data_IF_435138047670
#
_entry.id   IF_435138047670
#
_cell.length_a   1.000
_cell.length_b   1.000
_cell.length_c   1.000
_cell.angle_alpha   90.00
_cell.angle_beta   90.00
_cell.angle_gamma   90.00
#
_symmetry.space_group_name_H-M   'P 1'
#
loop_
_entity.id
_entity.type
_entity.pdbx_description
1 polymer ?
#
# COMPACT_ATOMS: atom_id res chain seq x y z
N UNK A 1 -11.78 5.29 29.57
CA UNK A 1 -11.29 4.93 27.84
C UNK A 1 -10.43 4.66 27.78
N UNK A 2 -9.83 3.42 26.88
CA UNK A 2 -9.08 2.83 26.52
C UNK A 2 -8.89 2.98 25.39
N UNK A 3 -7.74 4.14 25.31
CA UNK A 3 -7.17 4.28 23.62
C UNK A 3 -6.46 2.56 23.31
N UNK A 4 -6.87 2.26 22.44
CA UNK A 4 -5.93 1.40 21.50
C UNK A 4 -5.22 2.03 21.19
N UNK A 5 -3.36 1.25 21.55
CA UNK A 5 -2.28 1.71 20.82
C UNK A 5 -2.61 2.13 19.37
N UNK A 6 -2.21 3.25 18.82
CA UNK A 6 -2.03 3.27 17.53
C UNK A 6 -0.91 2.37 17.66
N UNK A 7 -1.52 1.31 15.72
CA UNK A 7 -0.29 0.55 15.62
C UNK A 7 0.87 1.27 14.86
N UNK A 8 1.57 0.77 15.34
CA UNK A 8 3.13 1.59 14.79
C UNK A 8 3.87 0.27 14.33
N UNK A 9 4.41 0.49 12.76
CA UNK A 9 4.84 -0.74 12.26
C UNK A 9 6.07 -0.46 11.85
N UNK A 10 7.16 -0.72 11.66
CA UNK A 10 8.01 -1.05 11.18
C UNK A 10 9.30 -0.93 9.89
N UNK A 11 9.95 -0.22 9.38
CA UNK A 11 9.90 -0.34 7.75
C UNK A 11 9.61 -1.27 7.20
N UNK A 12 10.79 -2.75 8.02
CA UNK A 12 10.02 -4.16 7.32
C UNK A 12 8.85 -4.41 6.82
N UNK A 13 7.58 -4.26 8.15
CA UNK A 13 6.81 -4.05 7.79
C UNK A 13 5.92 -3.63 6.59
N UNK A 14 6.27 -2.49 6.51
CA UNK A 14 5.65 -1.76 5.34
C UNK A 14 6.59 -2.52 4.57
N UNK A 15 7.43 -2.05 3.85
CA UNK A 15 8.30 -2.85 2.88
C UNK A 15 7.47 -4.46 2.14
N UNK A 16 7.73 -5.23 3.01
CA UNK A 16 6.91 -7.24 3.49
C UNK A 16 5.54 -6.71 2.93
N UNK A 17 4.29 -5.72 3.52
CA UNK A 17 3.32 -5.52 3.27
C UNK A 17 3.15 -4.75 1.47
N UNK A 18 3.85 -4.04 1.86
CA UNK A 18 3.57 -3.54 0.00
C UNK A 18 4.41 -3.99 -0.86
N UNK A 19 5.53 -5.27 -1.02
CA UNK A 19 5.74 -6.01 -1.69
C UNK A 19 4.85 -7.21 -2.13
N UNK A 20 4.17 -7.63 -1.39
CA UNK A 20 3.04 -8.26 -1.00
C UNK A 20 1.97 -8.06 -1.59
N UNK A 21 1.33 -7.10 -1.35
CA UNK A 21 0.52 -6.57 -2.18
C UNK A 21 0.80 -6.08 -3.57
N UNK A 22 1.30 -5.91 -3.72
CA UNK A 22 1.67 -5.39 -5.31
C UNK A 22 2.40 -7.13 -6.10
N UNK A 23 2.57 -7.88 -5.56
CA UNK A 23 2.91 -8.94 -5.98
C UNK A 23 1.41 -10.18 -6.62
N UNK A 24 0.71 -9.35 -5.54
CA UNK A 24 -0.90 -9.96 -5.58
C UNK A 24 -1.72 -9.84 -6.50
N UNK A 25 -1.08 -8.37 -6.55
CA UNK A 25 -1.89 -7.58 -7.94
C UNK A 25 -1.60 -7.87 -9.07
N UNK A 26 -0.15 -8.09 -9.23
CA UNK A 26 0.45 -8.72 -10.16
C UNK A 26 0.34 -10.10 -10.96
N UNK A 27 -0.18 -10.53 -10.26
CA UNK A 27 -0.78 -12.16 -10.17
C UNK A 27 -1.80 -12.72 -10.71
N UNK A 28 -2.96 -11.97 -10.03
CA UNK A 28 -4.11 -11.91 -10.52
C UNK A 28 -4.74 -11.15 -11.38
N UNK A 29 -3.82 -9.70 -12.12
CA UNK A 29 -4.33 -9.16 -13.09
C UNK A 29 -3.54 -9.76 -14.27
N UNK A 30 -2.06 -10.97 -14.14
CA UNK A 30 -1.44 -11.19 -15.22
C UNK A 30 -0.65 -10.32 -15.71
N UNK A 31 -0.12 -8.98 -15.21
CA UNK A 31 0.80 -7.85 -15.65
C UNK A 31 2.18 -8.49 -14.55
N UNK A 32 3.23 -8.29 -15.43
CA UNK A 32 4.51 -8.33 -14.49
C UNK A 32 4.84 -7.54 -13.03
N UNK A 33 5.31 -8.13 -11.99
CA UNK A 33 5.51 -7.21 -10.97
C UNK A 33 6.76 -5.99 -11.02
N UNK A 34 7.25 -6.33 -11.98
CA UNK A 34 8.36 -5.38 -12.55
C UNK A 34 7.85 -4.55 -13.82
N UNK A 35 6.82 -4.86 -14.06
CA UNK A 35 6.36 -3.21 -14.93
C UNK A 35 6.72 -2.10 -14.49
N UNK A 36 7.06 -1.26 -15.38
CA UNK A 36 7.30 0.15 -14.85
C UNK A 36 6.22 1.06 -13.97
N UNK A 37 5.32 0.71 -13.86
CA UNK A 37 4.22 1.62 -13.38
C UNK A 37 4.17 1.12 -12.17
N UNK A 38 4.04 -0.06 -11.59
CA UNK A 38 4.33 -0.28 -10.13
C UNK A 38 6.21 0.09 -9.77
N UNK A 39 6.51 -0.04 -10.66
CA UNK A 39 8.19 0.38 -10.04
C UNK A 39 7.76 1.80 -9.68
N UNK A 40 7.53 2.44 -10.65
CA UNK A 40 7.49 3.77 -10.26
C UNK A 40 6.15 4.45 -9.51
N UNK A 41 4.85 3.43 -8.80
CA UNK A 41 4.11 3.83 -7.89
C UNK A 41 5.19 3.57 -6.30
N UNK A 42 5.35 2.19 -6.51
CA UNK A 42 6.59 1.76 -4.94
C UNK A 42 7.44 3.07 -4.46
N UNK A 43 8.26 3.70 -5.90
CA UNK A 43 9.38 4.65 -5.79
C UNK A 43 8.78 5.96 -5.02
N UNK A 44 7.52 6.33 -5.78
CA UNK A 44 6.90 7.64 -5.23
C UNK A 44 6.21 7.12 -4.03
N UNK A 45 5.40 6.29 -3.58
CA UNK A 45 5.14 5.63 -2.27
C UNK A 45 6.53 6.19 -0.92
N UNK A 46 7.62 5.60 -1.16
CA UNK A 46 8.59 5.57 -0.33
C UNK A 46 8.66 7.36 -0.23
N UNK A 47 8.91 8.13 -1.51
CA UNK A 47 9.14 9.23 -1.21
C UNK A 47 8.34 9.90 -0.28
N UNK A 48 7.18 10.00 -0.44
CA UNK A 48 6.11 10.72 0.19
C UNK A 48 6.17 9.70 1.56
N UNK A 49 5.94 8.55 1.95
CA UNK A 49 6.47 8.20 3.29
C UNK A 49 7.34 8.84 4.22
N UNK A 50 8.42 8.79 3.68
CA UNK A 50 9.69 9.83 4.13
C UNK A 50 9.31 11.32 4.31
N UNK A 51 8.68 11.93 3.63
CA UNK A 51 7.82 13.47 4.09
C UNK A 51 7.38 13.01 5.26
N UNK A 52 6.40 12.51 5.18
CA UNK A 52 5.02 12.14 6.30
C UNK A 52 5.63 11.62 7.33
N UNK A 53 6.65 10.71 7.43
CA UNK A 53 7.73 10.31 8.80
C UNK A 53 8.67 11.15 9.42
N UNK A 54 9.00 12.30 8.53
CA UNK A 54 9.46 13.62 9.44
C UNK A 54 9.36 13.40 11.25
N UNK A 55 10.47 13.73 11.98
CA UNK A 55 10.35 13.53 13.28
C UNK A 55 10.03 14.64 13.85
N UNK A 56 9.42 14.79 14.59
CA UNK A 56 9.04 16.08 15.69
C UNK A 56 10.85 16.19 16.24
N UNK A 57 11.16 17.68 15.80
CA UNK A 57 12.68 17.68 16.38
C UNK A 57 13.07 17.04 17.81
N UNK A 58 14.61 16.22 17.69
CA UNK A 58 15.25 15.33 18.57
C UNK A 58 14.99 16.77 19.61
N UNK A 59 14.35 16.31 20.74
CA UNK A 59 14.48 16.92 22.10
C UNK A 59 16.38 15.61 22.73
N UNK A 60 16.92 16.89 23.06
CA UNK A 60 18.74 16.16 24.18
C UNK A 60 18.29 14.96 24.39
N UNK A 61 16.69 14.36 24.75
CA UNK A 61 16.47 13.37 25.79
C UNK A 61 16.08 12.18 25.05
N UNK A 62 15.98 11.92 24.07
CA UNK A 62 15.57 10.98 23.32
C UNK A 62 16.38 10.72 22.27
N UNK A 63 17.09 9.44 22.38
CA UNK A 63 17.32 8.99 21.15
C UNK A 63 16.32 8.64 20.14
N UNK A 64 16.92 8.61 18.57
CA UNK A 64 16.26 8.59 17.41
C UNK A 64 15.85 7.21 17.09
N UNK A 65 14.55 6.70 17.82
CA UNK A 65 14.44 5.57 17.30
C UNK A 65 13.56 5.59 15.98
N UNK A 66 14.18 3.97 15.49
CA UNK A 66 14.13 3.68 14.28
C UNK A 66 12.36 4.32 13.76
N UNK A 67 12.21 4.81 12.52
CA UNK A 67 10.79 5.57 12.63
C UNK A 67 10.40 4.58 12.42
N UNK A 68 8.80 4.37 13.50
CA UNK A 68 8.20 3.78 13.02
C UNK A 68 6.87 4.49 12.80
N UNK A 69 6.31 3.81 11.66
CA UNK A 69 4.95 4.26 10.66
C UNK A 69 3.95 3.78 11.46
N UNK A 70 2.54 5.16 11.07
CA UNK A 70 1.20 4.63 11.59
C UNK A 70 0.22 4.37 10.53
N UNK A 71 -0.09 3.70 10.36
CA UNK A 71 -1.07 3.11 9.53
C UNK A 71 -1.45 4.27 8.38
N UNK A 72 -1.93 5.14 9.10
CA UNK A 72 -2.63 6.99 8.33
C UNK A 72 -1.41 7.09 7.98
N UNK A 73 0.01 7.06 8.22
CA UNK A 73 1.38 7.72 7.30
C UNK A 73 1.37 6.37 6.12
N UNK A 74 0.85 5.08 5.91
CA UNK A 74 1.36 4.42 5.16
C UNK A 74 -0.11 4.46 3.84
N UNK A 75 -1.03 4.75 4.48
CA UNK A 75 -2.31 4.99 3.73
C UNK A 75 -2.62 6.07 2.96
N UNK A 76 -1.49 7.23 3.51
CA UNK A 76 -2.07 8.30 3.04
C UNK A 76 -0.45 8.93 2.11
N UNK A 77 0.33 7.80 2.04
CA UNK A 77 1.48 7.74 1.06
C UNK A 77 1.54 7.18 0.66
N UNK A 78 0.48 5.83 0.29
CA UNK A 78 0.29 4.88 -1.17
C UNK A 78 -0.95 5.29 -1.71
N UNK A 79 -1.81 6.12 -1.21
CA UNK A 79 -3.25 6.86 -2.03
C UNK A 79 -2.22 7.78 -3.03
N UNK A 80 -1.53 8.76 -2.62
CA UNK A 80 -1.21 9.81 -3.10
C UNK A 80 0.00 9.53 -4.28
N UNK A 81 0.26 8.53 -3.85
CA UNK A 81 1.36 7.16 -4.71
C UNK A 81 0.94 6.69 -5.76
N UNK A 82 -0.44 6.75 -6.01
CA UNK A 82 -1.27 5.97 -6.88
C UNK A 82 -1.91 6.77 -7.81
N UNK A 83 -2.35 8.08 -6.90
CA UNK A 83 -2.97 9.31 -7.81
C UNK A 83 -2.25 9.80 -8.30
N UNK A 84 -0.72 10.21 -8.07
CA UNK A 84 0.34 10.91 -8.77
C UNK A 84 0.94 10.04 -9.87
N UNK A 85 1.16 8.42 -9.83
CA UNK A 85 1.49 7.99 -10.93
C UNK A 85 -0.17 7.42 -11.95
N UNK A 86 -1.24 7.42 -11.64
CA UNK A 86 -2.34 8.06 -12.38
C UNK A 86 -2.27 8.78 -13.05
N UNK A 87 -2.08 10.27 -12.60
CA UNK A 87 -2.08 11.42 -13.31
C UNK A 87 -0.82 11.47 -14.36
N UNK A 88 0.13 10.78 -14.36
CA UNK A 88 1.41 10.69 -15.14
C UNK A 88 1.52 9.43 -16.36
N UNK A 89 0.61 8.66 -16.01
CA UNK A 89 0.54 7.09 -16.84
C UNK A 89 -0.76 6.58 -17.10
N UNK A 90 -1.90 6.74 -16.17
CA UNK A 90 -3.22 6.34 -16.84
C UNK A 90 -4.02 7.67 -17.09
N UNK A 91 -3.67 8.70 -17.85
CA UNK A 91 -4.66 9.58 -18.26
C UNK A 91 -5.92 10.26 -17.30
N UNK A 92 -4.83 10.25 -15.65
CA UNK A 92 -5.62 10.64 -14.77
C UNK A 92 -6.19 9.80 -13.80
N UNK A 93 -6.59 8.59 -14.05
CA UNK A 93 -7.46 7.67 -13.49
C UNK A 93 -6.67 6.43 -12.92
N UNK A 94 -6.42 6.39 -11.65
CA UNK A 94 -6.08 5.03 -11.27
C UNK A 94 -6.60 3.48 -11.37
N UNK A 95 -6.41 3.01 -11.61
CA UNK A 95 -7.28 1.65 -12.96
C UNK A 95 -7.46 0.44 -11.48
N UNK A 96 -8.60 -0.74 -11.94
CA UNK A 96 -8.59 -2.07 -10.76
C UNK A 96 -6.66 -2.32 -10.41
N UNK A 97 -6.19 -2.27 -11.00
CA UNK A 97 -4.90 -2.95 -10.40
C UNK A 97 -4.41 -2.30 -9.71
N UNK A 98 -4.46 -0.64 -10.11
CA UNK A 98 -3.55 0.72 -8.73
C UNK A 98 -4.20 0.21 -7.30
N UNK A 99 -5.79 0.34 -7.13
CA UNK A 99 -6.93 0.51 -6.36
C UNK A 99 -6.52 -0.36 -5.46
N UNK A 100 -6.34 -1.94 -6.36
CA UNK A 100 -6.18 -3.38 -5.86
C UNK A 100 -5.06 -3.41 -4.54
N UNK A 101 -3.79 -2.89 -5.52
CA UNK A 101 -2.35 -3.14 -4.78
C UNK A 101 -2.32 -2.02 -3.60
N UNK A 102 -3.05 -0.96 -3.40
CA UNK A 102 -3.09 -0.34 -2.26
C UNK A 102 -4.23 -1.16 -1.02
N UNK A 103 -5.20 -1.44 -1.74
CA UNK A 103 -5.76 -2.34 -0.53
C UNK A 103 -5.40 -3.31 0.08
N UNK A 104 -4.89 -3.98 -1.15
CA UNK A 104 -3.91 -5.67 -0.63
C UNK A 104 -2.71 -5.16 0.56
N UNK A 105 -2.16 -4.33 0.03
CA UNK A 105 -1.14 -3.75 0.91
C UNK A 105 -1.55 -3.25 2.43
N UNK A 106 -2.23 -2.26 2.58
CA UNK A 106 -2.88 -2.06 3.71
C UNK A 106 -3.63 -2.90 4.46
N UNK A 107 -4.42 -4.14 4.02
CA UNK A 107 -4.82 -5.58 4.15
C UNK A 107 -3.65 -6.11 5.32
N UNK A 108 -2.91 -6.86 4.67
CA UNK A 108 -1.45 -7.54 4.36
C UNK A 108 -0.95 -6.23 5.54
N UNK A 109 -0.56 -5.16 6.17
CA UNK A 109 -0.20 -4.34 6.65
C UNK A 109 -0.71 -4.76 8.41
N UNK A 110 -2.27 -4.62 7.97
CA UNK A 110 -2.97 -4.81 9.35
C UNK A 110 -3.14 -6.86 9.53
N UNK A 111 -2.91 -7.46 9.05
CA UNK A 111 -3.11 -9.39 9.19
C UNK A 111 -1.98 -9.66 7.79
N UNK A 112 -0.91 -9.94 7.98
CA UNK A 112 0.34 -10.60 7.29
C UNK A 112 0.34 -11.89 6.76
N UNK A 113 -0.98 -12.41 7.12
CA UNK A 113 -1.58 -13.55 6.70
C UNK A 113 -2.38 -13.51 5.86
N UNK A 114 -3.36 -12.76 5.14
CA UNK A 114 -4.59 -11.99 3.90
C UNK A 114 -4.33 -12.59 2.76
N UNK A 115 -5.01 -13.12 2.69
CA UNK A 115 -5.02 -13.90 1.27
C UNK A 115 -5.96 -13.03 0.39
N UNK A 116 -5.74 -13.35 -0.65
CA UNK A 116 -6.92 -12.91 -1.98
C UNK A 116 -8.31 -12.27 -1.70
N UNK A 117 -8.79 -13.37 -1.22
CA UNK A 117 -10.33 -13.79 -0.76
C UNK A 117 -10.25 -13.36 0.66
N UNK A 118 -9.34 -12.60 1.26
CA UNK A 118 -9.47 -11.49 2.52
C UNK A 118 -9.63 -10.37 1.92
N UNK A 119 -9.09 -10.05 1.23
CA UNK A 119 -8.49 -8.53 0.50
C UNK A 119 -9.69 -8.60 -0.07
N UNK A 120 -10.74 -9.38 -1.06
CA UNK A 120 -12.08 -8.86 -2.05
C UNK A 120 -13.31 -8.68 -1.09
N UNK A 121 -12.99 -9.75 -0.21
CA UNK A 121 -13.98 -9.69 0.85
C UNK A 121 -14.53 -8.44 1.41
N UNK A 122 -12.89 -7.90 2.57
CA UNK A 122 -13.18 -6.84 3.47
C UNK A 122 -13.33 -5.75 1.78
N UNK A 123 -11.74 -5.32 1.55
CA UNK A 123 -12.53 -4.37 0.72
C UNK A 123 -13.18 -3.66 -0.32
N UNK A 124 -13.92 -4.85 -0.87
CA UNK A 124 -14.82 -4.85 -1.97
C UNK A 124 -16.46 -5.14 -1.88
N UNK A 125 -16.51 -5.97 -0.95
CA UNK A 125 -17.50 -6.73 -0.65
C UNK A 125 -17.55 -7.91 -1.93
N UNK A 126 -17.23 -8.44 -2.79
CA UNK A 126 -17.40 -9.18 -3.32
C UNK A 126 -16.31 -10.85 -3.70
N UNK A 127 -16.77 -11.38 -4.56
CA UNK A 127 -16.13 -12.45 -4.63
C UNK A 127 -14.70 -12.42 -5.57
N UNK A 128 -14.13 -13.30 -5.15
CA UNK A 128 -12.43 -13.08 -5.78
C UNK A 128 -12.35 -13.67 -6.92
N UNK A 129 -13.21 -14.36 -7.64
CA UNK A 129 -13.33 -14.83 -8.87
C UNK A 129 -13.54 -13.01 -9.69
N UNK A 130 -14.88 -12.80 -9.15
CA UNK A 130 -15.21 -11.14 -9.72
C UNK A 130 -13.73 -10.12 -9.88
N UNK A 131 -13.19 -9.90 -8.69
CA UNK A 131 -12.24 -8.89 -8.65
C UNK A 131 -10.84 -9.05 -9.55
N UNK A 132 -10.66 -10.61 -9.53
CA UNK A 132 -9.68 -11.02 -10.64
C UNK A 132 -9.93 -11.09 -11.85
N UNK A 133 -11.47 -11.09 -12.00
CA UNK A 133 -12.09 -10.26 -13.47
C UNK A 133 -12.00 -8.81 -13.31
N UNK A 134 -12.19 -7.75 -12.60
CA UNK A 134 -11.62 -6.98 -13.31
C UNK A 134 -10.02 -6.24 -13.06
N UNK A 135 -9.58 -7.24 -12.58
CA UNK A 135 -8.01 -7.18 -12.49
C UNK A 135 -7.35 -7.43 -14.26
N UNK A 136 -7.56 -8.40 -14.21
CA UNK A 136 -7.59 -9.07 -15.86
C UNK A 136 -7.93 -8.29 -17.07
N UNK A 137 -9.61 -7.61 -16.59
CA UNK A 137 -9.54 -6.48 -17.72
C UNK A 137 -8.86 -5.07 -17.98
N UNK A 138 -8.42 -4.52 -16.41
CA UNK A 138 -7.72 -3.60 -16.47
C UNK A 138 -5.91 -3.77 -17.10
N UNK A 139 -5.70 -4.96 -17.45
CA UNK A 139 -3.67 -5.19 -17.58
C UNK A 139 -3.90 -4.73 -19.25
#
# INVERSE_FOLDING_TARGET
MSTTPATAFTYEQVEKALGEGFNMAAEESGVDVENRDFAATQSAFWAYLNVLAVPRPATPLHPVTYETYTRDQVSTALNRAVDDMAARLHNGVADDIDNFAVNAALTLLDDPDASFADVTSECYGEDADVVSGWLADAA
#
